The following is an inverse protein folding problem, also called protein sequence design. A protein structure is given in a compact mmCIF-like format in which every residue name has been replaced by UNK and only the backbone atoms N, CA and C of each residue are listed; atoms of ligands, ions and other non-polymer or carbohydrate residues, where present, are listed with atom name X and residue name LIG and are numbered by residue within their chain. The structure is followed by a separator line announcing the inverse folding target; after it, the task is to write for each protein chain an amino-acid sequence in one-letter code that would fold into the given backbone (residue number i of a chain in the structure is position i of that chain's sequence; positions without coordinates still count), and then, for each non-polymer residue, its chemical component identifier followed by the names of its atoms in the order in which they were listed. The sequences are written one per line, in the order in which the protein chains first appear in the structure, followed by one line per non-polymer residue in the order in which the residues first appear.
data_IF_067740556774
#
_entry.id   IF_067740556774
#
_cell.length_a   1.000
_cell.length_b   1.000
_cell.length_c   1.000
_cell.angle_alpha   90.00
_cell.angle_beta   90.00
_cell.angle_gamma   90.00
#
_symmetry.space_group_name_H-M   'P 1'
#
loop_
_entity.id
_entity.type
_entity.pdbx_description
1 polymer ?
#
# COMPACT_ATOMS: atom_id res chain seq x y z
N UNK A 1 14.03 -9.75 -6.50
CA UNK A 1 13.94 -8.02 -6.52
C UNK A 1 14.46 -7.41 -5.67
N UNK A 2 15.21 -6.15 -5.39
CA UNK A 2 15.35 -5.46 -4.05
C UNK A 2 14.33 -4.81 -3.42
N UNK A 3 14.75 -4.71 -2.43
CA UNK A 3 13.77 -3.73 -1.24
C UNK A 3 13.85 -2.47 -1.41
N UNK A 4 13.24 -1.80 -0.73
CA UNK A 4 13.99 -0.14 -0.60
C UNK A 4 14.67 0.01 0.21
N UNK A 5 14.98 -0.18 1.32
CA UNK A 5 16.02 -0.90 1.88
C UNK A 5 17.86 -0.76 0.91
N UNK A 6 17.32 -1.76 0.16
CA UNK A 6 18.46 -1.85 -0.48
C UNK A 6 18.81 -0.51 -1.71
N UNK A 7 18.35 0.10 -1.69
CA UNK A 7 18.24 1.23 -3.14
C UNK A 7 19.47 2.22 -2.05
N UNK A 8 20.31 2.80 -2.80
CA UNK A 8 21.24 3.96 -2.35
C UNK A 8 20.53 5.45 -2.64
N UNK A 9 20.85 6.16 -1.91
CA UNK A 9 20.21 7.68 -1.93
C UNK A 9 20.09 7.92 -3.49
N UNK A 10 20.30 8.02 -3.86
CA UNK A 10 20.45 8.05 -6.00
C UNK A 10 19.15 7.64 -6.44
N UNK A 11 19.15 6.26 -6.03
CA UNK A 11 18.14 5.43 -6.98
C UNK A 11 16.61 5.54 -6.04
N UNK A 12 16.85 5.78 -4.61
CA UNK A 12 15.59 6.15 -3.82
C UNK A 12 14.78 7.39 -4.03
N UNK A 13 16.23 8.72 -4.50
CA UNK A 13 15.16 9.75 -4.86
C UNK A 13 14.88 9.94 -6.58
N UNK A 14 15.92 9.12 -7.22
CA UNK A 14 14.89 8.94 -8.63
C UNK A 14 13.64 8.18 -8.72
N UNK A 15 13.61 7.54 -8.13
CA UNK A 15 12.18 6.61 -7.65
C UNK A 15 10.91 7.91 -7.35
N UNK A 16 11.29 7.98 -6.30
CA UNK A 16 10.34 9.38 -5.99
C UNK A 16 10.05 10.58 -7.04
N UNK A 17 11.09 11.01 -7.50
CA UNK A 17 11.14 12.00 -9.02
C UNK A 17 10.55 11.23 -10.01
N UNK A 18 10.36 9.68 -10.21
CA UNK A 18 9.78 9.37 -11.24
C UNK A 18 8.17 8.82 -10.64
N UNK A 19 8.02 8.55 -9.74
CA UNK A 19 6.66 8.28 -8.60
C UNK A 19 5.75 9.60 -8.80
N UNK A 20 6.37 11.08 -8.67
CA UNK A 20 5.61 11.90 -7.89
C UNK A 20 4.35 12.02 -9.38
N UNK A 21 4.14 11.44 -10.37
CA UNK A 21 3.17 11.76 -10.95
C UNK A 21 1.68 10.73 -10.78
N UNK A 22 2.44 9.46 -10.46
CA UNK A 22 0.92 8.87 -9.85
C UNK A 22 1.07 8.11 -8.56
N UNK A 23 1.87 9.38 -7.68
CA UNK A 23 1.24 9.47 -6.36
C UNK A 23 -0.16 9.81 -5.74
N UNK A 24 -0.94 11.00 -6.65
CA UNK A 24 -2.54 10.63 -6.25
C UNK A 24 -2.71 9.43 -5.82
N UNK A 25 -2.51 8.59 -6.87
CA UNK A 25 -3.42 7.35 -7.87
C UNK A 25 -2.85 6.47 -6.69
N UNK A 26 -1.61 6.47 -5.75
CA UNK A 26 -1.56 5.49 -4.50
C UNK A 26 -2.27 5.78 -3.39
N UNK A 27 -1.73 7.33 -2.84
CA UNK A 27 -2.59 7.43 -1.92
C UNK A 27 -4.10 7.46 -2.02
N UNK A 28 -4.71 7.63 -2.90
CA UNK A 28 -6.10 7.05 -2.73
C UNK A 28 -6.17 5.36 -2.40
N UNK A 29 -5.21 4.74 -2.70
CA UNK A 29 -5.42 3.22 -2.47
C UNK A 29 -5.96 3.47 -0.49
N UNK A 30 -7.31 2.70 -0.86
CA UNK A 30 -7.93 2.50 0.51
C UNK A 30 -6.92 1.74 1.88
N UNK A 31 -6.03 1.00 0.85
CA UNK A 31 -5.11 -0.24 1.65
C UNK A 31 -3.39 0.89 2.37
N UNK A 32 -3.32 1.61 1.68
CA UNK A 32 -2.46 2.71 2.19
C UNK A 32 -2.86 3.83 3.14
N UNK A 33 -4.15 4.32 2.55
CA UNK A 33 -4.54 5.35 3.78
C UNK A 33 -5.14 4.00 5.27
N UNK A 34 -4.95 3.21 5.34
CA UNK A 34 -5.22 2.84 6.43
C UNK A 34 -4.05 2.10 6.76
N UNK A 35 -3.07 1.61 6.44
CA UNK A 35 -1.32 1.31 6.63
C UNK A 35 -0.70 2.48 7.28
N UNK A 36 -0.85 3.80 6.54
CA UNK A 36 0.24 4.78 6.51
C UNK A 36 -0.50 5.48 7.50
N UNK A 37 -1.73 6.10 6.88
CA UNK A 37 -2.34 7.04 7.18
C UNK A 37 -2.99 7.07 8.60
N UNK A 38 -3.98 5.68 8.69
CA UNK A 38 -4.65 5.17 10.19
C UNK A 38 -6.10 5.42 9.54
N UNK A 39 -6.37 5.88 8.63
CA UNK A 39 -7.50 6.55 8.08
C UNK A 39 -8.34 4.38 7.48
N UNK A 40 -9.01 4.66 8.51
CA UNK A 40 -9.67 2.78 8.08
C UNK A 40 -11.51 3.51 7.58
N UNK A 41 -12.30 2.48 6.78
CA UNK A 41 -13.32 2.67 6.55
C UNK A 41 -14.46 2.68 7.64
N UNK A 42 -15.32 3.02 7.17
CA UNK A 42 -16.45 2.95 8.48
C UNK A 42 -16.47 1.06 9.04
N UNK A 43 -16.75 0.90 8.32
CA UNK A 43 -16.69 -1.40 8.75
C UNK A 43 -15.43 -1.40 9.50
N UNK A 44 -14.78 -1.01 9.40
CA UNK A 44 -13.51 -1.83 9.55
C UNK A 44 -13.01 -0.71 11.39
N UNK A 45 -13.80 0.52 11.31
CA UNK A 45 -13.42 1.10 12.25
C UNK A 45 -14.48 0.85 13.55
N UNK A 46 -15.42 0.79 12.76
CA UNK A 46 -16.67 -0.03 14.11
C UNK A 46 -16.47 -1.20 15.00
N UNK A 47 -15.74 -2.43 13.68
CA UNK A 47 -15.24 -3.31 14.20
C UNK A 47 -13.63 -3.11 15.26
N UNK A 48 -12.59 -2.20 14.93
CA UNK A 48 -11.85 -2.28 15.91
C UNK A 48 -12.03 -1.23 17.43
N UNK A 49 -13.60 -0.29 17.01
CA UNK A 49 -13.60 0.34 18.12
C UNK A 49 -14.95 -0.67 19.48
N UNK A 50 -15.44 -1.93 18.63
CA UNK A 50 -15.86 -2.74 19.43
C UNK A 50 -14.78 -3.87 20.07
N UNK A 51 -13.91 -3.87 19.48
CA UNK A 51 -12.52 -4.69 19.92
C UNK A 51 -12.17 -4.20 20.99
N UNK A 52 -11.82 -3.18 21.16
CA UNK A 52 -11.10 -2.03 21.86
C UNK A 52 -11.94 -1.96 23.27
N UNK A 53 -13.03 -1.39 23.05
CA UNK A 53 -14.10 -1.87 24.30
C UNK A 53 -14.14 -2.77 24.97
N UNK A 54 -14.61 -3.91 24.57
CA UNK A 54 -14.26 -4.78 24.86
C UNK A 54 -13.47 -5.46 25.95
N UNK A 55 -11.84 -5.17 25.22
CA UNK A 55 -10.65 -5.33 26.09
C UNK A 55 -10.00 -4.38 27.12
N UNK A 56 -10.80 -3.28 27.37
CA UNK A 56 -10.81 -2.59 28.39
C UNK A 56 -11.84 -2.96 29.68
N UNK A 57 -12.78 -4.05 29.44
CA UNK A 57 -13.46 -4.01 30.48
C UNK A 57 -12.63 -5.57 31.37
N UNK A 58 -13.13 -5.89 32.63
CA UNK A 58 -12.83 -6.87 33.38
C UNK A 58 -12.66 -8.44 33.43
N UNK A 59 -13.76 -8.18 32.37
CA UNK A 59 -14.29 -10.04 32.00
C UNK A 59 -14.96 -9.96 30.52
N UNK A 60 -13.75 -9.60 29.44
CA UNK A 60 -14.04 -9.11 28.13
C UNK A 60 -14.81 -10.50 27.59
N UNK A 61 -15.46 -10.33 26.96
CA UNK A 61 -16.74 -11.08 25.85
C UNK A 61 -15.53 -11.46 24.63
N UNK A 62 -14.79 -12.93 24.81
CA UNK A 62 -14.37 -13.25 23.78
C UNK A 62 -14.64 -13.66 22.33
N UNK A 63 -15.83 -14.07 22.41
CA UNK A 63 -17.09 -13.90 21.38
C UNK A 63 -16.78 -12.71 20.39
N UNK A 64 -16.90 -11.84 21.08
CA UNK A 64 -17.49 -10.22 20.67
C UNK A 64 -16.00 -10.15 19.75
N UNK A 65 -14.98 -9.89 20.93
CA UNK A 65 -13.43 -10.05 20.04
C UNK A 65 -13.07 -10.11 18.86
N UNK A 66 -13.38 -11.84 19.25
CA UNK A 66 -13.30 -12.51 17.72
C UNK A 66 -13.95 -12.02 16.42
N UNK A 67 -15.09 -12.29 16.94
CA UNK A 67 -16.08 -11.51 15.74
C UNK A 67 -16.04 -10.67 15.21
N UNK A 68 -15.26 -9.36 16.23
CA UNK A 68 -14.55 -8.18 15.80
C UNK A 68 -13.17 -7.98 15.07
N UNK A 69 -12.61 -9.13 15.49
CA UNK A 69 -11.37 -9.67 14.72
C UNK A 69 -11.96 -10.14 13.16
N UNK A 70 -12.43 -10.62 13.07
CA UNK A 70 -13.24 -11.68 12.03
C UNK A 70 -13.30 -10.55 10.86
N UNK A 71 -13.91 -9.65 11.50
CA UNK A 71 -14.27 -8.24 10.43
C UNK A 71 -13.57 -7.38 9.94
N UNK A 72 -12.07 -7.21 10.71
CA UNK A 72 -11.65 -6.50 10.52
C UNK A 72 -10.22 -7.33 9.11
N UNK A 73 -10.55 -8.61 9.04
CA UNK A 73 -9.80 -9.47 8.77
C UNK A 73 -10.66 -9.55 7.38
N UNK A 74 -11.70 -9.66 7.51
CA UNK A 74 -12.38 -9.98 5.93
C UNK A 74 -12.41 -8.44 5.39
N UNK A 75 -12.73 -7.48 6.16
CA UNK A 75 -12.45 -6.37 5.58
C UNK A 75 -10.89 -5.80 5.03
N UNK A 76 -9.59 -6.37 5.32
CA UNK A 76 -8.93 -5.93 4.74
C UNK A 76 -8.59 -6.66 3.79
N UNK A 77 -9.14 -8.19 3.50
CA UNK A 77 -9.43 -8.76 2.05
C UNK A 77 -10.26 -8.21 0.87
N UNK A 78 -11.45 -7.38 1.62
CA UNK A 78 -12.02 -7.04 0.22
C UNK A 78 -11.15 -5.50 -0.09
N UNK A 79 -10.53 -4.69 1.06
CA UNK A 79 -9.75 -3.60 0.37
C UNK A 79 -9.23 -3.59 -0.13
N UNK A 80 -7.87 -4.98 -0.02
CA UNK A 80 -7.14 -5.73 -0.81
C UNK A 80 -7.64 -5.70 -2.47
N UNK A 81 -8.72 -6.56 -2.89
CA UNK A 81 -9.46 -6.70 -3.62
C UNK A 81 -9.68 -5.76 -4.66
N UNK A 82 -10.28 -4.50 -4.07
CA UNK A 82 -10.63 -3.40 -4.22
C UNK A 82 -9.65 -2.26 -4.96
N UNK A 83 -8.64 -2.42 -4.44
CA UNK A 83 -7.25 -1.81 -4.65
C UNK A 83 -6.70 -2.39 -5.53
N UNK A 84 -6.83 -3.67 -5.45
CA UNK A 84 -5.73 -4.26 -6.79
C UNK A 84 -7.16 -3.95 -7.87
N UNK A 85 -8.27 -3.87 -7.90
CA UNK A 85 -9.04 -4.02 -9.26
C UNK A 85 -8.71 -2.47 -9.23
N UNK A 86 -8.75 -1.53 -9.08
CA UNK A 86 -9.01 0.24 -8.79
C UNK A 86 -7.66 0.35 -9.41
N UNK A 87 -6.30 -0.08 -8.67
CA UNK A 87 -5.13 0.72 -8.66
C UNK A 87 -4.66 0.54 -9.13
N UNK A 88 -4.05 -1.05 -9.93
CA UNK A 88 -3.19 -1.73 -10.80
C UNK A 88 -3.60 -1.52 -11.85
N UNK A 89 -4.94 -1.47 -12.68
CA UNK A 89 -5.30 -1.02 -13.81
C UNK A 89 -5.04 0.51 -14.42
N UNK A 90 -4.92 0.99 -13.48
CA UNK A 90 -4.96 2.26 -13.51
C UNK A 90 -3.13 2.82 -13.64
N UNK A 91 -2.60 1.64 -12.64
CA UNK A 91 -0.86 2.25 -13.40
C UNK A 91 -0.54 1.03 -14.51
N UNK A 92 -0.96 0.32 -14.83
CA UNK A 92 -0.69 -0.75 -15.89
C UNK A 92 -1.50 0.81 -17.25
N UNK A 93 -2.27 1.58 -17.11
CA UNK A 93 -2.85 2.27 -18.33
C UNK A 93 -1.55 2.96 -18.93
N UNK A 94 -1.95 3.19 -20.43
CA UNK A 94 -0.81 3.49 -21.80
C UNK A 94 -0.14 4.69 -20.87
N UNK A 95 -0.92 6.09 -20.32
CA UNK A 95 0.08 6.79 -19.87
C UNK A 95 1.08 6.92 -18.14
N UNK A 96 0.48 6.06 -17.56
CA UNK A 96 1.57 5.47 -16.49
C UNK A 96 2.40 4.12 -16.71
N UNK A 97 1.89 3.69 -17.52
CA UNK A 97 3.04 2.30 -18.02
C UNK A 97 4.46 2.58 -17.95
N UNK A 98 5.29 3.40 -18.92
CA UNK A 98 5.98 4.24 -18.67
C UNK A 98 6.92 4.64 -17.28
N UNK A 99 6.17 5.18 -16.82
CA UNK A 99 6.18 5.27 -15.10
C UNK A 99 7.09 3.92 -14.49
N UNK A 100 5.48 3.03 -14.78
CA UNK A 100 5.76 1.71 -13.91
C UNK A 100 6.73 0.96 -14.39
N UNK A 101 7.50 0.92 -15.95
CA UNK A 101 8.53 0.44 -16.16
C UNK A 101 9.63 1.12 -15.63
N UNK A 102 10.15 2.02 -15.64
CA UNK A 102 10.86 3.19 -14.74
C UNK A 102 11.56 2.25 -13.49
N UNK A 103 10.15 2.81 -12.68
CA UNK A 103 10.61 2.28 -11.33
C UNK A 103 10.61 0.45 -10.68
N UNK A 104 10.12 -0.27 -11.60
CA UNK A 104 10.53 -1.84 -11.77
C UNK A 104 12.10 -2.14 -12.24
N UNK A 105 12.36 -0.74 -12.85
CA UNK A 105 14.00 -1.56 -13.36
C UNK A 105 14.82 -0.71 -12.29
N UNK A 106 14.93 0.04 -11.61
CA UNK A 106 15.78 0.31 -10.75
C UNK A 106 15.56 -0.26 -9.67
N UNK A 107 14.17 -1.27 -9.15
CA UNK A 107 14.32 -2.33 -8.26
C UNK A 107 15.25 -3.73 -8.62
N UNK A 108 15.23 -4.24 -10.18
CA UNK A 108 15.29 -4.98 -10.85
C UNK A 108 16.82 -4.60 -10.68
N UNK A 109 17.19 -3.78 -10.93
CA UNK A 109 19.17 -3.17 -11.56
C UNK A 109 18.61 -3.72 -12.99
N UNK A 110 17.34 -3.60 -13.94
CA UNK A 110 17.49 -3.75 -15.27
C UNK A 110 16.99 -2.22 -15.77
N UNK A 111 16.52 -2.73 -17.53
CA UNK A 111 16.74 -1.30 -18.24
C UNK A 111 15.05 -1.81 -18.48
N UNK A 112 14.32 -0.39 -18.64
CA UNK A 112 12.51 -0.13 -18.41
C UNK A 112 12.18 -0.92 -19.64
N UNK A 113 12.72 -1.36 -20.70
CA UNK A 113 12.20 -1.84 -21.99
C UNK A 113 12.67 -3.47 -21.56
N UNK A 114 13.84 -3.95 -20.95
CA UNK A 114 13.66 -4.88 -20.61
C UNK A 114 12.31 -5.94 -19.54
N UNK A 115 12.50 -4.73 -18.35
CA UNK A 115 11.03 -4.60 -17.90
C UNK A 115 10.20 -4.88 -18.51
N UNK A 116 9.48 -4.23 -19.54
CA UNK A 116 8.11 -4.33 -20.90
C UNK A 116 7.98 -5.51 -21.59
N UNK A 117 9.29 -5.95 -21.38
CA UNK A 117 9.04 -7.65 -22.27
C UNK A 117 8.46 -8.99 -21.14
N UNK A 118 8.53 -8.17 -19.75
CA UNK A 118 8.59 -9.16 -18.69
C UNK A 118 6.68 -10.03 -18.83
N UNK A 119 6.19 -11.06 -18.42
CA UNK A 119 4.70 -11.58 -18.59
C UNK A 119 4.07 -10.79 -17.62
N UNK A 120 3.06 -10.05 -18.11
CA UNK A 120 2.18 -9.38 -17.38
C UNK A 120 1.82 -9.63 -16.08
N UNK A 121 1.67 -10.96 -15.63
CA UNK A 121 1.54 -11.75 -13.41
C UNK A 121 2.88 -11.45 -13.04
N UNK A 122 3.96 -11.35 -14.09
CA UNK A 122 5.27 -10.93 -13.22
C UNK A 122 5.28 -9.80 -12.53
N UNK A 123 4.76 -8.85 -13.76
CA UNK A 123 4.65 -7.64 -13.26
C UNK A 123 3.95 -6.59 -12.49
N UNK A 124 2.92 -7.61 -12.41
CA UNK A 124 1.68 -7.54 -11.16
C UNK A 124 2.01 -7.29 -9.82
N UNK A 125 2.79 -8.90 -10.04
CA UNK A 125 3.89 -9.67 -8.45
C UNK A 125 4.44 -8.40 -8.02
N UNK A 126 5.45 -7.86 -8.98
CA UNK A 126 6.22 -7.08 -8.55
C UNK A 126 6.17 -5.60 -8.17
N UNK A 127 4.89 -5.58 -8.14
CA UNK A 127 3.80 -4.25 -8.09
C UNK A 127 3.68 -4.16 -6.84
N UNK A 128 3.20 -5.31 -6.49
CA UNK A 128 2.11 -5.81 -5.20
C UNK A 128 3.53 -5.55 -4.05
N UNK A 129 4.56 -6.09 -4.49
CA UNK A 129 5.49 -6.33 -3.20
C UNK A 129 5.73 -5.27 -2.96
N UNK A 130 5.99 -4.20 -4.07
CA UNK A 130 6.54 -2.64 -3.92
C UNK A 130 5.77 -2.09 -3.15
N UNK A 131 4.50 -2.43 -3.07
CA UNK A 131 3.06 -1.53 -2.30
C UNK A 131 3.15 -1.77 -1.01
N UNK A 132 3.59 -3.62 -0.83
CA UNK A 132 3.36 -4.06 0.40
C UNK A 132 4.70 -4.14 1.19
N UNK A 133 5.93 -3.29 0.30
CA UNK A 133 7.17 -3.03 1.18
C UNK A 133 6.38 -2.05 2.13
N UNK A 134 6.80 -2.58 3.48
CA UNK A 134 7.10 -1.62 4.76
C UNK A 134 7.61 -0.36 4.81
N UNK A 135 9.05 -0.45 4.37
CA UNK A 135 9.79 0.99 4.10
C UNK A 135 9.53 1.68 3.13
N UNK A 136 8.44 1.35 2.09
CA UNK A 136 8.34 2.04 0.91
C UNK A 136 6.96 2.98 1.78
N UNK A 137 5.88 2.09 2.20
CA UNK A 137 4.97 2.54 2.78
C UNK A 137 5.54 3.57 3.98
N UNK A 138 5.86 3.55 5.03
CA UNK A 138 7.03 4.11 5.71
C UNK A 138 7.03 5.50 4.87
N UNK A 139 8.18 5.37 3.96
CA UNK A 139 8.87 6.48 3.25
C UNK A 139 7.20 7.29 2.52
N UNK A 140 6.28 6.65 2.18
CA UNK A 140 5.19 7.69 1.15
C UNK A 140 4.35 7.91 2.57
N UNK A 141 4.69 7.90 4.13
CA UNK A 141 3.78 8.70 4.64
C UNK A 141 4.51 10.08 5.10
N UNK A 142 6.00 9.85 4.49
CA UNK A 142 6.48 11.31 4.95
C UNK A 142 6.17 11.97 4.15
N UNK A 143 5.52 11.88 2.58
CA UNK A 143 5.01 12.98 1.58
C UNK A 143 3.48 13.54 1.99
N UNK A 144 2.69 12.79 3.33
CA UNK A 144 1.57 13.37 3.31
C UNK A 144 1.77 14.53 4.84
N UNK A 145 1.86 15.69 4.41
CA UNK A 145 2.04 16.59 5.08
C UNK A 145 0.96 16.79 6.45
N UNK A 146 -0.24 16.39 6.41
CA UNK A 146 -0.95 16.80 7.29
C UNK A 146 -1.18 15.72 8.54
N UNK A 147 -0.70 14.14 8.44
CA UNK A 147 -1.19 13.29 8.99
C UNK A 147 -0.56 13.15 9.92
N UNK A 148 0.46 13.67 10.30
CA UNK A 148 1.83 13.24 11.29
C UNK A 148 1.66 14.09 12.28
N UNK A 149 0.43 14.69 12.78
CA UNK A 149 0.97 16.06 13.44
C UNK A 149 -0.51 15.25 14.62
N UNK A 150 -1.01 14.35 15.03
CA UNK A 150 -1.03 13.33 15.75
C UNK A 150 -0.81 13.02 17.14
N UNK A 151 -0.56 13.37 17.68
CA UNK A 151 0.56 12.25 18.70
C UNK A 151 -0.25 11.28 19.41
#
# INVERSE_FOLDING_TARGET
MRNVKELDGNELFDVLFIISPILPILVDSELIQAQIFKRYNKKTNNARMIYLNEAKKQNPDETKMNDALMTIEEEQANIFIRDTTKIIPQLLSNENRSIVFQVLAIFEKNTPEDISHYPGVKITTMLNEIIADLNFKDFLSYTEPSERIES
#
